data_IF_176951035700
#
_entry.id   IF_176951035700
#
_cell.length_a   1.000
_cell.length_b   1.000
_cell.length_c   1.000
_cell.angle_alpha   90.00
_cell.angle_beta   90.00
_cell.angle_gamma   90.00
#
_symmetry.space_group_name_H-M   'P 1'
#
loop_
_entity.id
_entity.type
_entity.pdbx_description
1 polymer ?
#
# COMPACT_ATOMS: atom_id res chain seq x y z
N UNK A 1 -1.09 -34.96 11.03
CA UNK A 1 -1.57 -35.99 9.61
C UNK A 1 -0.61 -36.06 8.27
N UNK A 2 0.11 -37.35 8.43
CA UNK A 2 1.34 -37.59 7.54
C UNK A 2 1.44 -36.90 6.37
N UNK A 3 0.54 -37.42 5.32
CA UNK A 3 -0.25 -37.06 4.10
C UNK A 3 -0.02 -35.68 3.96
N UNK A 4 -0.34 -35.22 4.85
CA UNK A 4 -0.70 -33.92 4.42
C UNK A 4 0.56 -32.95 4.50
N UNK A 5 1.22 -33.06 5.55
CA UNK A 5 3.03 -32.52 5.13
C UNK A 5 3.71 -33.22 4.10
N UNK A 6 4.02 -34.07 3.66
CA UNK A 6 4.06 -34.77 2.65
C UNK A 6 3.68 -33.65 1.12
N UNK A 7 2.38 -33.78 1.33
CA UNK A 7 2.16 -32.78 -0.16
C UNK A 7 2.29 -31.60 0.13
N UNK A 8 2.20 -30.89 1.43
CA UNK A 8 2.84 -29.23 1.70
C UNK A 8 4.16 -29.33 2.06
N UNK A 9 4.97 -30.11 1.98
CA UNK A 9 6.63 -30.18 1.82
C UNK A 9 6.87 -30.22 0.28
N UNK A 10 6.28 -31.06 -0.45
CA UNK A 10 6.55 -30.90 -2.08
C UNK A 10 6.52 -29.48 -2.77
N UNK A 11 5.28 -28.82 -1.92
CA UNK A 11 5.42 -27.19 -2.66
C UNK A 11 6.29 -26.21 -1.59
N UNK A 12 7.15 -26.38 -0.81
CA UNK A 12 7.78 -25.57 0.29
C UNK A 12 8.42 -24.81 -0.99
N UNK A 13 9.59 -25.44 -2.21
CA UNK A 13 10.43 -24.65 -2.86
C UNK A 13 9.52 -23.48 -3.86
N UNK A 14 8.47 -24.28 -4.51
CA UNK A 14 7.60 -23.44 -5.68
C UNK A 14 7.11 -21.95 -4.52
N UNK A 15 6.54 -22.25 -3.18
CA UNK A 15 6.39 -21.24 -2.40
C UNK A 15 7.18 -20.44 -1.81
N UNK A 16 8.30 -21.02 -1.21
CA UNK A 16 9.75 -19.97 -1.29
C UNK A 16 9.89 -19.01 -2.56
N UNK A 17 9.97 -19.61 -3.80
CA UNK A 17 10.54 -18.83 -5.32
C UNK A 17 8.78 -18.21 -5.41
N UNK A 18 7.98 -18.36 -5.67
CA UNK A 18 6.52 -17.45 -5.11
C UNK A 18 5.72 -17.78 -6.52
N UNK A 19 6.11 -19.29 -6.81
CA UNK A 19 5.57 -19.85 -8.30
C UNK A 19 4.82 -20.27 -8.38
N UNK A 20 3.62 -20.36 -6.84
CA UNK A 20 2.23 -20.72 -6.63
C UNK A 20 0.99 -20.07 -7.09
N UNK A 21 0.38 -20.86 -7.55
CA UNK A 21 -0.83 -19.97 -7.86
C UNK A 21 -1.65 -19.68 -6.13
N UNK A 22 -2.37 -18.52 -6.25
CA UNK A 22 -2.62 -17.79 -5.33
C UNK A 22 -3.55 -18.92 -4.29
N UNK A 23 -4.49 -19.93 -4.90
CA UNK A 23 -4.95 -21.07 -3.93
C UNK A 23 -4.03 -21.92 -3.20
N UNK A 24 -3.26 -22.41 -3.65
CA UNK A 24 -2.09 -23.16 -3.42
C UNK A 24 -1.06 -22.45 -2.24
N UNK A 25 -0.91 -21.20 -2.30
CA UNK A 25 0.09 -20.58 -1.25
C UNK A 25 -0.82 -20.30 -0.53
N UNK A 26 -1.92 -19.88 -0.24
CA UNK A 26 -2.58 -19.70 1.27
C UNK A 26 -2.85 -21.25 1.40
N UNK A 27 -3.24 -22.00 1.08
CA UNK A 27 -3.16 -23.23 1.92
C UNK A 27 -1.56 -24.19 2.28
N UNK A 28 -0.35 -23.38 1.66
CA UNK A 28 0.57 -24.09 2.46
C UNK A 28 1.18 -22.70 3.32
N UNK A 29 0.75 -21.66 3.69
CA UNK A 29 0.22 -20.69 4.55
C UNK A 29 0.01 -20.97 5.81
N UNK A 30 -1.23 -21.47 5.49
CA UNK A 30 -2.23 -22.09 6.11
C UNK A 30 -1.94 -23.62 7.49
N UNK A 31 -1.02 -24.38 6.27
CA UNK A 31 -0.52 -25.04 6.86
C UNK A 31 1.24 -24.82 7.72
N UNK A 32 2.11 -24.36 7.37
CA UNK A 32 2.80 -23.37 7.76
C UNK A 32 2.34 -23.10 9.50
N UNK A 33 1.18 -21.95 9.59
CA UNK A 33 0.78 -21.50 10.75
C UNK A 33 0.76 -22.94 11.75
N UNK A 34 0.23 -23.57 11.21
CA UNK A 34 0.00 -25.16 12.29
C UNK A 34 0.71 -26.06 12.41
N UNK A 35 1.63 -26.27 11.42
CA UNK A 35 2.75 -27.44 11.56
C UNK A 35 4.11 -27.43 11.83
N UNK A 36 4.52 -26.77 13.04
CA UNK A 36 5.94 -26.30 13.39
C UNK A 36 7.25 -27.55 12.13
N UNK A 37 7.10 -28.51 12.00
CA UNK A 37 7.65 -29.37 11.52
C UNK A 37 7.91 -28.94 9.69
N UNK A 38 6.75 -28.59 9.35
CA UNK A 38 7.03 -27.73 7.94
C UNK A 38 7.64 -26.17 8.01
N UNK A 39 7.20 -25.70 8.74
CA UNK A 39 7.95 -24.15 9.26
C UNK A 39 9.53 -24.48 9.39
N UNK A 40 9.90 -25.35 10.40
CA UNK A 40 11.11 -25.71 10.45
C UNK A 40 12.14 -26.05 8.82
N UNK A 41 11.27 -26.91 8.12
CA UNK A 41 11.56 -27.13 6.42
C UNK A 41 11.85 -26.42 6.05
N UNK A 42 11.06 -25.28 5.90
CA UNK A 42 10.62 -24.11 5.07
C UNK A 42 12.11 -23.02 5.54
N UNK A 43 12.53 -22.97 6.71
CA UNK A 43 13.61 -22.39 7.55
C UNK A 43 14.46 -22.72 7.35
N UNK A 44 14.88 -23.84 7.05
CA UNK A 44 16.20 -24.66 6.53
C UNK A 44 16.05 -24.67 4.65
N UNK A 45 15.30 -24.22 3.89
CA UNK A 45 15.11 -24.00 2.50
C UNK A 45 15.75 -22.31 2.34
N UNK A 46 14.99 -21.62 3.57
CA UNK A 46 15.70 -20.12 3.25
C UNK A 46 17.18 -19.99 3.62
N UNK A 47 17.55 -20.90 4.67
CA UNK A 47 19.42 -20.81 4.91
C UNK A 47 19.99 -21.36 3.83
N UNK A 48 19.75 -22.46 3.13
CA UNK A 48 20.07 -22.58 2.31
C UNK A 48 20.14 -21.74 0.67
N UNK A 49 18.94 -21.48 0.46
CA UNK A 49 18.57 -20.42 -0.53
C UNK A 49 19.27 -19.06 0.04
N UNK A 50 19.63 -18.57 0.96
CA UNK A 50 20.26 -17.39 1.28
C UNK A 50 21.93 -17.52 1.39
N UNK A 51 22.64 -18.63 1.45
CA UNK A 51 23.97 -19.38 1.31
C UNK A 51 24.29 -19.06 0.10
N UNK A 52 23.62 -19.82 -0.82
CA UNK A 52 23.38 -19.51 -2.73
C UNK A 52 23.51 -18.27 -2.88
N UNK A 53 22.56 -17.32 -2.17
CA UNK A 53 22.65 -15.66 -2.75
C UNK A 53 23.79 -15.32 -2.29
N UNK A 54 24.57 -15.50 -0.86
CA UNK A 54 25.72 -14.72 -0.49
C UNK A 54 27.08 -15.32 -1.46
N UNK A 55 26.64 -16.07 -2.43
CA UNK A 55 28.35 -16.04 -3.16
C UNK A 55 28.67 -14.89 -3.88
N UNK A 56 29.55 -14.77 -4.48
CA UNK A 56 30.52 -13.93 -5.17
C UNK A 56 29.43 -13.81 -6.63
N UNK A 57 28.65 -11.92 -7.05
CA UNK A 57 28.04 -11.76 -8.27
C UNK A 57 28.82 -12.56 -9.17
N UNK A 58 29.16 -13.28 -10.11
CA UNK A 58 29.58 -13.36 -11.36
C UNK A 58 29.28 -11.98 -12.22
N UNK A 59 30.45 -11.37 -12.73
CA UNK A 59 30.35 -10.15 -14.05
C UNK A 59 29.68 -10.94 -14.93
N UNK A 60 28.50 -10.71 -15.73
CA UNK A 60 27.83 -10.58 -16.88
C UNK A 60 29.27 -10.91 -18.23
N UNK A 61 28.95 -11.21 -18.86
CA UNK A 61 29.98 -11.48 -20.11
C UNK A 61 29.35 -10.16 -21.04
N UNK A 62 30.35 -9.38 -21.74
CA UNK A 62 30.21 -8.15 -22.90
C UNK A 62 29.30 -8.34 -23.49
N UNK A 63 28.45 -7.42 -23.74
CA UNK A 63 27.54 -7.69 -24.70
C UNK A 63 25.83 -8.69 -24.45
N UNK A 64 26.21 -9.40 -23.30
CA UNK A 64 24.89 -9.89 -22.80
C UNK A 64 23.50 -9.12 -23.21
N UNK A 65 23.80 -7.98 -22.57
CA UNK A 65 22.57 -6.89 -22.41
C UNK A 65 22.13 -7.04 -24.17
N UNK A 66 22.64 -6.67 -25.04
CA UNK A 66 22.58 -6.23 -26.65
C UNK A 66 21.78 -7.51 -26.85
N UNK A 67 22.26 -9.12 -26.49
CA UNK A 67 22.15 -10.63 -26.90
C UNK A 67 21.11 -10.26 -26.26
N UNK A 68 20.44 -10.20 -25.35
CA UNK A 68 19.27 -10.04 -24.43
C UNK A 68 18.12 -9.34 -25.23
N UNK A 69 18.42 -8.25 -25.38
CA UNK A 69 17.30 -7.14 -26.05
C UNK A 69 17.25 -7.69 -27.60
N UNK A 70 17.93 -8.18 -28.08
CA UNK A 70 18.03 -8.34 -29.80
C UNK A 70 17.03 -9.70 -29.57
N UNK A 71 17.41 -10.48 -29.01
CA UNK A 71 16.37 -12.14 -28.84
C UNK A 71 15.06 -11.58 -28.60
N UNK A 72 14.72 -11.03 -27.21
CA UNK A 72 13.50 -10.45 -26.95
C UNK A 72 12.76 -9.61 -28.18
N UNK A 73 13.36 -8.80 -28.67
CA UNK A 73 12.77 -8.40 -30.24
C UNK A 73 12.63 -9.37 -31.14
N UNK A 74 13.62 -10.50 -31.29
CA UNK A 74 13.25 -11.66 -32.41
C UNK A 74 12.26 -12.48 -32.02
N UNK A 75 11.55 -12.58 -30.06
CA UNK A 75 10.95 -13.39 -30.01
C UNK A 75 9.63 -12.81 -30.44
N UNK A 76 9.11 -11.41 -30.26
CA UNK A 76 7.93 -10.83 -30.67
C UNK A 76 7.11 -11.31 -29.13
N UNK A 77 7.49 -10.63 -28.38
CA UNK A 77 7.24 -10.28 -27.35
C UNK A 77 5.77 -9.52 -27.22
N UNK A 78 4.25 -10.02 -26.78
CA UNK A 78 3.57 -8.75 -27.65
C UNK A 78 3.70 -7.63 -26.43
N UNK A 79 4.25 -6.81 -26.98
CA UNK A 79 3.95 -5.03 -26.72
C UNK A 79 2.63 -5.29 -26.83
N UNK A 80 1.86 -5.22 -25.73
CA UNK A 80 0.06 -4.61 -26.01
C UNK A 80 0.38 -3.17 -25.67
N UNK A 81 1.30 -2.25 -26.06
CA UNK A 81 1.49 -0.79 -25.69
C UNK A 81 0.31 -0.05 -26.48
N UNK A 82 -0.90 -0.17 -25.72
CA UNK A 82 -2.37 0.32 -26.24
C UNK A 82 -1.75 1.73 -27.26
N UNK A 83 -2.60 1.58 -28.26
CA UNK A 83 -1.80 2.74 -28.96
C UNK A 83 -2.14 3.99 -29.05
N UNK A 84 -1.22 4.79 -29.04
CA UNK A 84 -0.62 6.29 -28.01
C UNK A 84 -1.47 6.71 -29.03
N UNK A 85 -2.67 7.57 -29.69
CA UNK A 85 -3.09 8.28 -30.39
C UNK A 85 -3.85 9.33 -29.60
N UNK A 86 -4.23 9.30 -27.83
CA UNK A 86 -5.03 10.19 -27.36
C UNK A 86 -4.41 11.11 -26.81
N UNK A 87 -2.25 11.40 -27.17
CA UNK A 87 -2.66 12.53 -26.43
C UNK A 87 -2.41 13.97 -27.05
N UNK A 88 -2.85 13.58 -28.52
CA UNK A 88 -2.84 14.45 -29.29
C UNK A 88 -4.13 15.40 -29.01
N UNK A 89 -4.92 15.35 -27.77
CA UNK A 89 -5.83 15.75 -27.73
C UNK A 89 -5.87 16.84 -26.46
N UNK A 90 -4.50 16.44 -25.49
CA UNK A 90 -4.26 16.88 -24.10
C UNK A 90 -4.05 18.37 -24.09
N UNK A 91 -3.12 18.88 -25.52
CA UNK A 91 -3.30 20.27 -25.40
C UNK A 91 -4.80 21.46 -25.53
N UNK A 92 -5.56 20.42 -26.03
CA UNK A 92 -7.25 21.25 -25.83
C UNK A 92 -7.43 20.96 -24.58
N UNK A 93 -8.18 20.15 -23.69
CA UNK A 93 -8.20 19.77 -22.31
C UNK A 93 -7.31 20.71 -21.60
N UNK A 94 -5.88 20.92 -21.72
CA UNK A 94 -5.10 21.56 -20.52
C UNK A 94 -5.71 22.90 -21.04
N UNK A 95 -5.71 23.77 -22.37
CA UNK A 95 -6.36 25.34 -22.57
C UNK A 95 -7.73 24.91 -22.18
N UNK A 96 -8.65 24.35 -22.17
CA UNK A 96 -10.16 24.20 -21.49
C UNK A 96 -9.84 24.73 -19.93
N UNK A 97 -9.34 23.62 -19.08
CA UNK A 97 -8.77 23.57 -17.49
C UNK A 97 -8.37 24.87 -17.01
N UNK A 98 -7.28 25.25 -17.78
CA UNK A 98 -6.54 26.94 -17.27
C UNK A 98 -8.09 27.39 -17.49
N UNK A 99 -8.75 28.05 -18.76
CA UNK A 99 -9.57 28.81 -19.34
C UNK A 99 -10.78 28.88 -17.74
N UNK A 100 -10.79 27.86 -17.78
CA UNK A 100 -12.41 27.66 -16.89
C UNK A 100 -11.63 27.71 -15.08
N UNK A 101 -10.70 27.49 -14.83
CA UNK A 101 -9.95 28.01 -13.62
C UNK A 101 -9.66 29.27 -13.85
N UNK A 102 -9.21 30.22 -15.05
CA UNK A 102 -8.88 31.56 -14.40
C UNK A 102 -10.46 32.19 -14.71
N UNK A 103 -11.40 31.84 -15.36
CA UNK A 103 -12.71 32.26 -15.30
C UNK A 103 -13.48 32.30 -13.62
N UNK A 104 -13.42 30.88 -13.18
CA UNK A 104 -13.92 31.00 -11.52
C UNK A 104 -13.17 31.82 -10.60
N UNK A 105 -11.68 31.33 -10.95
CA UNK A 105 -11.20 32.95 -9.64
C UNK A 105 -11.66 34.42 -10.32
N UNK A 106 -12.15 34.70 -11.37
CA UNK A 106 -12.41 35.97 -11.84
C UNK A 106 -14.07 36.44 -11.32
N UNK A 107 -14.64 35.22 -11.16
CA UNK A 107 -16.39 35.56 -10.68
C UNK A 107 -16.00 35.21 -9.35
N UNK A 108 -15.35 34.68 -8.78
CA UNK A 108 -14.99 34.03 -7.36
C UNK A 108 -14.89 35.18 -6.39
N UNK A 109 -14.88 36.47 -6.76
CA UNK A 109 -14.75 37.82 -5.98
C UNK A 109 -16.01 38.56 -5.65
N UNK A 110 -16.75 38.14 -6.24
CA UNK A 110 -18.44 38.72 -6.11
C UNK A 110 -19.11 37.45 -5.19
N UNK A 111 -20.48 38.24 -4.25
CA UNK A 111 -21.31 37.47 -3.54
C UNK A 111 -21.05 36.67 -2.30
N UNK A 112 -19.63 37.37 -1.66
CA UNK A 112 -19.55 37.20 -0.24
C UNK A 112 -20.26 38.34 0.34
N UNK A 113 -21.77 38.68 0.06
CA UNK A 113 -22.56 39.11 0.71
C UNK A 113 -22.88 38.58 1.88
N UNK A 114 -22.27 39.17 3.73
CA UNK A 114 -22.25 38.51 4.86
C UNK A 114 -23.52 39.15 5.45
N UNK A 115 -23.52 37.54 5.38
CA UNK A 115 -25.08 36.59 6.37
C UNK A 115 -24.94 37.79 7.58
N UNK A 116 -26.43 38.39 7.51
CA UNK A 116 -27.25 38.91 9.09
C UNK A 116 -26.96 37.79 10.23
N UNK A 117 -26.59 36.62 10.10
CA UNK A 117 -26.82 35.26 11.06
C UNK A 117 -25.15 35.65 11.76
N UNK A 118 -24.19 36.02 11.36
CA UNK A 118 -22.86 35.65 11.47
C UNK A 118 -22.50 36.63 12.33
N UNK A 119 -22.96 37.76 12.38
CA UNK A 119 -23.02 39.15 13.95
C UNK A 119 -23.36 38.59 15.07
N UNK A 120 -24.85 37.94 14.77
CA UNK A 120 -25.32 37.31 15.85
C UNK A 120 -24.85 36.09 16.84
N UNK A 121 -23.97 35.62 15.77
CA UNK A 121 -23.24 34.34 16.55
C UNK A 121 -22.20 34.90 17.78
N UNK A 122 -21.24 35.84 16.89
CA UNK A 122 -20.56 36.72 17.85
C UNK A 122 -21.38 37.25 18.90
N UNK A 123 -21.72 38.14 19.13
CA UNK A 123 -22.57 38.56 19.98
C UNK A 123 -23.35 37.71 21.50
N UNK A 124 -23.67 36.28 20.78
CA UNK A 124 -24.05 35.49 21.50
C UNK A 124 -23.15 34.52 21.88
N UNK A 125 -21.65 34.19 21.58
CA UNK A 125 -20.53 33.89 21.68
C UNK A 125 -19.99 34.86 23.28
N UNK A 126 -20.31 35.92 23.30
CA UNK A 126 -19.93 37.01 24.16
C UNK A 126 -20.74 37.15 25.85
N UNK A 127 -21.98 36.06 25.53
CA UNK A 127 -22.67 36.04 26.57
C UNK A 127 -22.71 35.15 27.32
N UNK A 128 -22.14 33.24 27.22
CA UNK A 128 -22.12 32.19 28.02
C UNK A 128 -20.96 32.56 28.66
N UNK A 129 -21.17 32.65 30.02
CA UNK A 129 -19.82 32.55 30.75
C UNK A 129 -20.29 31.37 31.84
N UNK A 130 -21.17 31.02 31.67
CA UNK A 130 -21.73 29.72 33.50
C UNK A 130 -22.57 28.74 32.72
N UNK A 131 -22.59 28.13 31.38
CA UNK A 131 -22.18 26.55 31.14
C UNK A 131 -23.13 25.88 30.95
N UNK A 132 -23.03 24.39 30.28
CA UNK A 132 -23.61 23.23 30.54
C UNK A 132 -22.26 22.14 30.24
N UNK A 133 -22.60 21.03 30.59
CA UNK A 133 -21.20 20.05 30.95
C UNK A 133 -21.04 19.15 29.71
N UNK A 134 -19.82 19.05 29.24
CA UNK A 134 -19.13 17.80 28.52
C UNK A 134 -17.80 17.82 29.62
N UNK A 135 -17.94 16.96 30.66
CA UNK A 135 -16.50 17.39 31.60
C UNK A 135 -15.58 16.16 31.05
N UNK A 136 -14.37 16.63 29.96
CA UNK A 136 -13.42 15.76 29.73
C UNK A 136 -12.25 15.89 30.68
N UNK A 137 -12.34 14.94 32.27
CA UNK A 137 -11.01 15.59 32.93
C UNK A 137 -9.98 14.60 32.28
N UNK A 138 -8.86 15.61 32.03
CA UNK A 138 -7.44 14.94 31.78
C UNK A 138 -6.71 13.81 32.62
N UNK A 139 -6.92 12.61 32.42
CA UNK A 139 -6.36 11.26 33.34
C UNK A 139 -5.11 11.59 33.88
N UNK A 140 -4.40 11.52 34.81
CA UNK A 140 -3.74 12.22 35.52
C UNK A 140 -3.15 10.84 35.67
N UNK A 141 -1.59 11.07 36.02
CA UNK A 141 -0.38 9.73 35.77
C UNK A 141 -0.48 8.63 37.05
N UNK A 142 -1.49 9.61 38.37
CA UNK A 142 -1.74 8.41 39.38
C UNK A 142 -2.87 7.63 38.92
N UNK A 143 -3.82 7.91 38.36
CA UNK A 143 -5.24 7.14 37.87
C UNK A 143 -4.70 5.41 37.13
N UNK A 144 -3.35 5.70 36.32
CA UNK A 144 -2.62 4.49 36.03
C UNK A 144 -1.94 3.72 36.88
N UNK A 145 -1.63 3.99 38.19
CA UNK A 145 -1.05 3.05 39.58
C UNK A 145 -1.94 2.40 40.05
N UNK A 146 -3.29 2.91 40.55
CA UNK A 146 -4.42 2.43 40.77
C UNK A 146 -5.20 0.86 40.37
N UNK A 147 -4.97 1.28 39.31
CA UNK A 147 -5.31 -0.23 38.08
C UNK A 147 -4.64 -1.67 38.25
N UNK A 148 -3.20 -1.90 38.84
CA UNK A 148 -2.63 -1.97 38.74
C UNK A 148 -2.89 -3.08 40.17
N UNK A 149 -3.30 -2.90 41.20
CA UNK A 149 -3.71 -3.78 42.43
C UNK A 149 -4.84 -4.53 43.01
N UNK A 150 -5.97 -4.46 41.95
CA UNK A 150 -7.21 -5.47 41.96
C UNK A 150 -7.05 -6.63 40.92
N UNK A 151 -6.29 -7.31 41.26
CA UNK A 151 -5.92 -8.36 39.99
C UNK A 151 -5.51 -9.69 40.90
#
# INVERSE_FOLDING_TARGET
MKNECERMDKLLSAYLDNELDSKSAMKVKEHLSKCSHCSERLTTLKEIHGLLRARERMEPPPFLENRILSAAENIGLPQEVLPYSGWKLIPLFTAISILLLVFSFRDGDKDKEISPVDEYIYQSMAMDNNGFLLEESPITQDDMLNTFLDL
#
